data_IF_035366709587
#
_entry.id   IF_035366709587
#
_cell.length_a   1.000
_cell.length_b   1.000
_cell.length_c   1.000
_cell.angle_alpha   90.00
_cell.angle_beta   90.00
_cell.angle_gamma   90.00
#
_symmetry.space_group_name_H-M   'P 1'
#
loop_
_entity.id
_entity.type
_entity.pdbx_description
1 polymer ?
#
# COMPACT_ATOMS: atom_id res chain seq x y z
N UNK A 1 7.43 -2.19 0.25
CA UNK A 1 6.34 -3.15 1.22
C UNK A 1 7.68 -3.34 1.91
N UNK A 2 7.70 -3.00 3.25
CA UNK A 2 8.63 -3.12 4.65
C UNK A 2 8.47 -4.51 4.87
N UNK A 3 9.23 -4.86 5.82
CA UNK A 3 9.49 -6.24 6.75
C UNK A 3 8.44 -6.11 7.72
N UNK A 4 8.29 -4.75 8.84
CA UNK A 4 7.29 -4.81 9.59
C UNK A 4 5.81 -4.72 9.17
N UNK A 5 5.75 -4.07 7.55
CA UNK A 5 4.37 -4.62 7.25
C UNK A 5 3.99 -6.06 6.77
N UNK A 6 4.71 -6.40 6.45
CA UNK A 6 5.09 -8.14 6.23
C UNK A 6 4.50 -9.15 7.57
N UNK A 7 5.48 -8.59 8.49
CA UNK A 7 5.01 -9.36 10.27
C UNK A 7 3.22 -8.51 10.45
N UNK A 8 3.19 -7.56 10.27
CA UNK A 8 1.78 -6.97 10.49
C UNK A 8 0.31 -7.95 10.48
N UNK A 9 0.35 -8.28 8.38
CA UNK A 9 -0.24 -8.84 7.53
C UNK A 9 -0.29 -10.20 8.03
N UNK A 10 0.93 -10.73 8.94
CA UNK A 10 0.27 -12.64 9.21
C UNK A 10 0.07 -12.13 10.57
N UNK A 11 0.55 -11.44 11.17
CA UNK A 11 -0.52 -11.18 12.78
C UNK A 11 -1.92 -10.78 12.56
N UNK A 12 -2.52 -9.89 11.66
CA UNK A 12 -3.52 -9.98 11.20
C UNK A 12 -4.53 -10.85 10.45
N UNK A 13 -3.39 -11.59 9.30
CA UNK A 13 -4.07 -12.60 8.16
C UNK A 13 -4.19 -13.78 8.93
N UNK A 14 -3.55 -14.45 10.19
CA UNK A 14 -3.13 -15.68 10.77
C UNK A 14 -3.91 -15.81 11.71
N UNK A 15 -5.49 -16.81 11.25
CA UNK A 15 -6.10 -17.87 12.35
C UNK A 15 -5.57 -19.04 12.10
N UNK A 16 -5.51 -19.50 14.05
CA UNK A 16 -4.54 -21.09 13.88
C UNK A 16 -5.81 -22.08 13.26
N UNK A 17 -7.13 -21.47 13.52
CA UNK A 17 -8.33 -22.26 13.03
C UNK A 17 -8.18 -22.24 11.82
N UNK A 18 -8.11 -21.36 11.12
CA UNK A 18 -8.48 -21.37 9.47
C UNK A 18 -7.15 -21.17 8.95
N UNK A 19 -6.05 -21.29 8.99
CA UNK A 19 -4.80 -20.99 8.75
C UNK A 19 -4.75 -19.65 7.84
N UNK A 20 -3.57 -19.64 6.78
CA UNK A 20 -3.79 -18.19 6.09
C UNK A 20 -4.48 -18.40 5.41
N UNK A 21 -5.97 -18.40 5.42
CA UNK A 21 -7.39 -18.10 4.84
C UNK A 21 -7.80 -16.88 4.53
N UNK A 22 -7.67 -15.97 5.49
CA UNK A 22 -7.55 -14.99 5.93
C UNK A 22 -6.50 -13.54 5.67
N UNK A 23 -5.30 -14.73 5.72
CA UNK A 23 -4.25 -13.71 4.78
C UNK A 23 -4.51 -13.26 3.74
N UNK A 24 -5.34 -13.41 2.44
CA UNK A 24 -5.91 -13.13 1.32
C UNK A 24 -6.44 -11.92 1.79
N UNK A 25 -8.04 -11.99 2.49
CA UNK A 25 -8.41 -10.93 2.68
C UNK A 25 -7.60 -9.37 3.52
N UNK A 26 -7.08 -10.20 4.70
CA UNK A 26 -5.98 -8.81 4.97
C UNK A 26 -4.57 -7.91 3.94
N UNK A 27 -4.52 -8.63 3.16
CA UNK A 27 -4.16 -8.49 2.13
C UNK A 27 -4.95 -7.36 1.00
N UNK A 28 -5.92 -7.86 0.74
CA UNK A 28 -6.69 -6.76 -0.19
C UNK A 28 -6.69 -5.58 0.40
N UNK A 29 -7.44 -5.81 1.60
CA UNK A 29 -8.03 -4.61 2.70
C UNK A 29 -6.94 -4.06 3.38
N UNK A 30 -5.97 -4.25 4.03
CA UNK A 30 -4.39 -3.16 4.33
C UNK A 30 -3.39 -2.92 3.15
N UNK A 31 -3.85 -4.03 1.97
CA UNK A 31 -2.72 -3.20 0.84
C UNK A 31 -3.33 -2.39 -0.30
N UNK A 32 -4.29 -3.06 -0.87
CA UNK A 32 -5.26 -2.60 -1.94
C UNK A 32 -6.02 -1.87 -1.84
N UNK A 33 -6.83 -1.57 -0.66
CA UNK A 33 -7.61 -0.27 0.27
C UNK A 33 -7.07 1.03 0.32
N UNK A 34 -5.78 1.02 1.15
CA UNK A 34 -4.64 1.99 0.99
C UNK A 34 -3.99 2.29 -0.22
N UNK A 35 -3.58 1.51 -0.94
CA UNK A 35 -2.50 1.72 -2.22
C UNK A 35 -4.18 2.77 -2.99
N UNK A 36 -5.24 2.40 -3.18
CA UNK A 36 -6.44 3.26 -3.61
C UNK A 36 -7.01 4.12 -3.39
N UNK A 37 -6.89 4.24 -1.85
CA UNK A 37 -6.76 5.66 -1.45
C UNK A 37 -5.83 6.85 -1.42
N UNK A 38 -4.52 5.98 -1.29
CA UNK A 38 -3.45 6.51 -1.60
C UNK A 38 -3.88 7.36 -3.15
N UNK A 39 -3.85 6.63 -4.52
CA UNK A 39 -4.21 7.29 -5.97
C UNK A 39 -5.51 7.77 -5.94
N UNK A 40 -6.20 7.71 -4.94
CA UNK A 40 -7.65 8.88 -5.18
C UNK A 40 -7.50 10.01 -4.63
N UNK A 41 -6.67 10.33 -3.54
CA UNK A 41 -6.07 11.25 -2.91
C UNK A 41 -4.99 12.10 -3.63
N UNK A 42 -4.66 11.93 -4.69
CA UNK A 42 -3.37 12.43 -5.37
C UNK A 42 -1.85 11.76 -4.86
N UNK A 43 -1.63 11.51 -3.62
CA UNK A 43 -0.75 10.97 -2.99
C UNK A 43 0.19 10.56 -3.99
N UNK A 44 -0.24 9.18 -4.62
CA UNK A 44 0.65 8.39 -5.45
C UNK A 44 -0.36 8.28 -7.31
N UNK A 45 0.93 8.74 -8.14
CA UNK A 45 0.25 8.42 -9.36
C UNK A 45 0.63 7.79 -10.39
N UNK A 46 0.31 7.45 -11.56
CA UNK A 46 1.21 6.18 -12.43
C UNK A 46 2.07 6.37 -12.78
N UNK A 47 3.22 5.86 -12.40
CA UNK A 47 4.45 5.64 -12.97
C UNK A 47 5.21 5.80 -11.19
N UNK A 48 4.41 6.04 -9.93
CA UNK A 48 5.60 6.33 -9.21
C UNK A 48 5.71 4.70 -8.65
N UNK A 49 6.82 5.02 -7.37
CA UNK A 49 6.77 4.12 -6.68
C UNK A 49 6.66 3.92 -5.10
N UNK A 50 5.32 3.04 -4.83
CA UNK A 50 4.65 3.52 -3.42
C UNK A 50 5.38 2.36 -2.42
N UNK A 51 6.01 2.80 -1.79
CA UNK A 51 6.30 1.93 -0.28
C UNK A 51 5.37 2.49 0.48
N UNK A 52 4.37 1.05 0.72
CA UNK A 52 4.04 0.27 2.18
C UNK A 52 4.52 0.27 3.56
N UNK A 53 4.52 0.60 4.32
CA UNK A 53 4.57 0.60 5.80
C UNK A 53 4.14 0.41 6.42
N UNK A 54 3.93 0.45 7.68
CA UNK A 54 3.49 -0.21 8.61
C UNK A 54 4.13 0.87 10.19
N UNK A 55 3.19 1.81 10.97
CA UNK A 55 3.82 2.55 12.30
C UNK A 55 3.70 1.88 13.13
N UNK A 56 4.51 2.70 14.19
CA UNK A 56 4.38 1.75 15.47
C UNK A 56 3.19 1.71 16.18
N UNK A 57 2.12 2.11 15.69
CA UNK A 57 0.21 2.34 16.28
C UNK A 57 -0.31 0.72 15.46
N UNK A 58 0.38 0.54 14.09
CA UNK A 58 -0.04 -0.21 13.37
C UNK A 58 -0.79 -0.34 12.36
N UNK A 59 -1.08 1.12 12.18
CA UNK A 59 -1.29 1.66 11.07
C UNK A 59 -0.87 1.56 9.65
N UNK A 60 -1.10 1.26 8.42
CA UNK A 60 -0.75 1.18 7.33
C UNK A 60 -0.65 2.18 6.86
N UNK A 61 1.12 2.81 6.13
CA UNK A 61 1.32 4.22 5.88
C UNK A 61 1.96 4.01 3.97
N UNK A 62 1.77 4.60 3.59
CA UNK A 62 1.99 4.38 2.26
C UNK A 62 2.76 6.05 1.77
N UNK A 63 4.06 5.54 1.53
CA UNK A 63 4.56 6.74 0.95
C UNK A 63 5.23 6.83 -0.50
N UNK A 64 4.63 7.77 -0.96
CA UNK A 64 5.78 7.99 -2.89
C UNK A 64 7.13 8.29 -2.66
N UNK A 65 8.00 7.19 -3.46
CA UNK A 65 9.40 7.45 -3.58
C UNK A 65 9.79 8.04 -4.33
N UNK A 66 8.92 8.99 -5.44
CA UNK A 66 9.31 9.40 -7.03
C UNK A 66 8.96 10.73 -6.67
N UNK A 67 9.03 11.81 -5.70
CA UNK A 67 8.72 12.96 -6.17
C UNK A 67 9.51 13.65 -6.95
N UNK A 68 10.25 13.29 -7.71
CA UNK A 68 11.45 14.03 -8.66
C UNK A 68 11.09 13.93 -9.84
N UNK A 69 10.05 13.01 -10.83
CA UNK A 69 9.95 13.11 -12.32
C UNK A 69 9.37 13.98 -13.15
N UNK A 70 8.34 14.93 -12.32
CA UNK A 70 6.93 15.31 -12.27
C UNK A 70 7.35 16.72 -13.25
N UNK A 71 8.04 16.97 -13.79
CA UNK A 71 8.43 17.63 -15.14
C UNK A 71 8.06 17.78 -16.36
N UNK A 72 8.03 16.47 -16.14
CA UNK A 72 7.84 16.41 -18.64
C UNK A 72 6.79 14.93 -18.27
N UNK A 73 5.11 15.70 -17.96
CA UNK A 73 4.06 14.96 -18.83
C UNK A 73 3.35 15.94 -19.40
N UNK A 74 3.45 16.22 -20.81
CA UNK A 74 2.32 16.95 -21.55
C UNK A 74 1.21 15.87 -21.37
N UNK A 75 0.09 16.11 -20.57
CA UNK A 75 -1.48 15.16 -20.46
C UNK A 75 -2.04 16.02 -22.18
N UNK A 76 -1.86 14.49 -23.36
CA UNK A 76 -1.99 14.40 -24.42
C UNK A 76 -4.19 15.28 -24.32
N UNK A 77 -4.12 16.15 -24.91
CA UNK A 77 -5.64 17.13 -25.65
C UNK A 77 -5.57 15.54 -26.34
N UNK A 78 -6.87 15.18 -26.47
CA UNK A 78 -7.62 13.91 -27.65
C UNK A 78 -9.33 14.35 -26.95
#
# INVERSE_FOLDING_TARGET
VTEAFKDHLVTAGYEPSYGARPLRRAIMSLLEDSLAEAMLSGQIQEGDTAIVDVDDHGQVTVLSANAQKRLLQPVGVC
#
